data_IF_474196893535
#
_entry.id   IF_474196893535
#
_cell.length_a   1.000
_cell.length_b   1.000
_cell.length_c   1.000
_cell.angle_alpha   90.00
_cell.angle_beta   90.00
_cell.angle_gamma   90.00
#
_symmetry.space_group_name_H-M   'P 1'
#
loop_
_entity.id
_entity.type
_entity.pdbx_description
1 polymer ?
#
# COMPACT_ATOMS: atom_id res chain seq x y z
N UNK A 1 -30.33 1.59 -7.21
CA UNK A 1 -29.87 0.14 -8.35
C UNK A 1 -28.74 -0.37 -8.77
N UNK A 2 -27.75 0.68 -7.81
CA UNK A 2 -26.11 0.74 -7.74
C UNK A 2 -25.45 -0.23 -6.64
N UNK A 3 -25.97 0.13 -5.11
CA UNK A 3 -25.41 0.08 -3.83
C UNK A 3 -25.56 -1.20 -3.65
N UNK A 4 -25.86 -2.41 -4.18
CA UNK A 4 -26.00 -3.93 -4.27
C UNK A 4 -24.54 -4.17 -4.78
N UNK A 5 -24.46 -4.19 -5.56
CA UNK A 5 -23.12 -4.71 -6.07
C UNK A 5 -21.95 -4.13 -5.78
N UNK A 6 -21.87 -2.64 -5.40
CA UNK A 6 -20.68 -2.58 -4.48
C UNK A 6 -20.51 -3.10 -3.31
N UNK A 7 -21.92 -3.70 -2.91
CA UNK A 7 -21.77 -4.03 -1.20
C UNK A 7 -20.99 -5.46 -1.31
N UNK A 8 -21.75 -6.41 -2.61
CA UNK A 8 -21.41 -7.84 -3.14
C UNK A 8 -20.09 -8.21 -3.47
N UNK A 9 -19.73 -6.74 -3.97
CA UNK A 9 -17.86 -7.09 -4.79
C UNK A 9 -16.93 -6.84 -3.24
N UNK A 10 -17.36 -5.66 -2.59
CA UNK A 10 -16.89 -5.69 -1.01
C UNK A 10 -16.98 -6.84 -0.12
N UNK A 11 -17.57 -7.69 -0.65
CA UNK A 11 -17.72 -8.79 0.16
C UNK A 11 -17.37 -10.13 -0.26
N UNK A 12 -16.57 -9.68 -1.76
CA UNK A 12 -15.62 -10.65 -2.20
C UNK A 12 -14.16 -10.17 -2.18
N UNK A 13 -13.76 -9.31 -1.64
CA UNK A 13 -12.47 -8.71 -1.55
C UNK A 13 -11.85 -8.72 -0.51
N UNK A 14 -10.42 -8.79 -0.50
CA UNK A 14 -9.74 -8.96 0.36
C UNK A 14 -8.88 -7.93 0.74
N UNK A 15 -9.07 -7.23 2.15
CA UNK A 15 -8.40 -6.01 2.23
C UNK A 15 -6.77 -6.74 2.69
N UNK A 16 -5.63 -5.72 2.91
CA UNK A 16 -4.66 -5.83 2.55
C UNK A 16 -3.58 -4.37 3.19
N UNK A 17 -3.73 -4.63 4.42
CA UNK A 17 -3.17 -3.52 4.43
C UNK A 17 -1.65 -3.09 5.16
N UNK A 18 -0.90 -2.73 4.45
CA UNK A 18 0.91 -2.82 4.74
C UNK A 18 1.56 -1.17 4.82
N UNK A 19 2.47 -1.21 5.85
CA UNK A 19 3.18 -0.30 6.15
C UNK A 19 4.26 -0.48 4.94
N UNK A 20 4.54 0.77 4.96
CA UNK A 20 5.99 0.86 3.88
C UNK A 20 6.61 2.09 3.53
N UNK A 21 7.89 1.76 2.88
CA UNK A 21 9.28 3.13 3.22
C UNK A 21 8.85 4.15 1.93
N UNK A 22 8.00 3.52 0.96
CA UNK A 22 8.04 4.78 -0.07
C UNK A 22 7.02 5.30 0.04
N UNK A 23 6.91 6.78 -0.83
CA UNK A 23 5.79 7.66 -0.11
C UNK A 23 4.61 7.37 -1.27
N UNK A 24 3.51 8.05 -0.18
CA UNK A 24 2.13 7.64 -1.63
C UNK A 24 1.98 7.54 -2.62
N UNK A 25 2.07 8.62 -3.15
CA UNK A 25 2.24 8.97 -4.17
C UNK A 25 3.11 8.09 -5.50
N UNK A 26 4.31 7.64 -5.17
CA UNK A 26 4.74 5.99 -5.85
C UNK A 26 4.00 4.82 -5.35
N UNK A 27 3.43 4.76 -4.52
CA UNK A 27 2.73 3.61 -4.49
C UNK A 27 1.36 3.95 -5.41
N UNK A 28 1.22 5.03 -5.38
CA UNK A 28 -0.26 4.97 -6.70
C UNK A 28 0.10 5.13 -8.33
N UNK A 29 1.80 5.68 -8.74
CA UNK A 29 2.25 5.71 -9.79
C UNK A 29 2.42 4.43 -9.96
N UNK A 30 3.02 3.75 -9.05
CA UNK A 30 3.64 2.02 -9.84
C UNK A 30 2.30 1.04 -10.41
N UNK A 31 1.42 1.36 -9.26
CA UNK A 31 -0.21 0.55 -10.11
C UNK A 31 -0.35 0.89 -10.97
N UNK A 32 -0.68 2.27 -11.37
CA UNK A 32 -1.07 2.71 -12.71
C UNK A 32 -0.35 2.72 -13.72
N UNK A 33 1.26 2.77 -13.72
CA UNK A 33 1.98 2.21 -14.87
C UNK A 33 1.92 1.15 -15.42
N UNK A 34 1.44 0.10 -14.27
CA UNK A 34 1.39 -1.84 -14.63
C UNK A 34 0.08 -1.83 -14.99
N UNK A 35 -1.05 -1.41 -15.33
CA UNK A 35 -2.36 -1.68 -15.28
C UNK A 35 -2.31 -0.31 -16.96
N UNK A 36 -1.93 0.83 -16.65
CA UNK A 36 -1.56 1.41 -18.36
C UNK A 36 -1.18 0.41 -19.16
N UNK A 37 0.05 -0.35 -18.74
CA UNK A 37 1.02 -1.52 -19.90
C UNK A 37 0.15 -2.85 -19.81
N UNK A 38 -0.95 -3.04 -18.93
CA UNK A 38 -1.60 -4.05 -19.19
C UNK A 38 -3.19 -3.56 -19.69
N UNK A 39 -3.74 -2.10 -20.28
CA UNK A 39 -4.63 -2.09 -21.08
C UNK A 39 -5.80 -1.92 -20.02
N UNK A 40 -5.28 -1.83 -18.84
CA UNK A 40 -6.87 -1.82 -17.80
C UNK A 40 -7.44 -0.19 -17.81
N UNK A 41 -8.82 -0.21 -17.78
CA UNK A 41 -9.48 0.92 -17.37
C UNK A 41 -9.31 1.15 -15.90
N UNK A 42 -8.67 2.64 -15.42
CA UNK A 42 -8.60 2.85 -13.90
C UNK A 42 -9.38 4.47 -13.76
N UNK A 43 -10.14 4.25 -12.26
CA UNK A 43 -10.42 5.57 -11.80
C UNK A 43 -9.94 6.24 -10.58
N UNK A 44 -9.42 7.17 -10.64
CA UNK A 44 -8.30 8.16 -9.38
C UNK A 44 -9.64 7.93 -8.15
N UNK A 45 -9.21 7.83 -7.03
CA UNK A 45 -10.09 8.10 -6.09
C UNK A 45 -9.12 9.45 -5.27
N UNK A 46 -10.10 10.07 -4.61
CA UNK A 46 -9.03 11.25 -3.46
C UNK A 46 -10.40 10.97 -2.48
N UNK A 47 -9.65 10.15 -0.86
CA UNK A 47 -10.90 10.50 0.03
C UNK A 47 -9.92 11.13 1.14
N UNK A 48 -10.20 10.97 2.88
CA UNK A 48 -9.27 12.03 3.71
C UNK A 48 -10.02 10.63 4.74
N UNK A 49 -8.74 9.94 5.33
CA UNK A 49 -8.75 8.85 6.23
C UNK A 49 -8.30 9.44 7.97
N UNK A 50 -9.26 8.89 8.69
CA UNK A 50 -8.45 9.64 9.80
C UNK A 50 -7.72 8.48 10.46
N UNK A 51 -6.56 9.16 10.78
CA UNK A 51 -5.72 8.03 11.38
C UNK A 51 -4.94 8.71 12.47
N UNK A 52 -5.16 7.72 13.57
CA UNK A 52 -4.53 7.73 14.89
C UNK A 52 -2.82 7.92 15.33
N UNK A 53 -2.36 8.89 15.95
CA UNK A 53 -1.24 8.91 16.82
C UNK A 53 -1.32 8.68 17.99
N UNK A 54 0.15 8.55 18.49
CA UNK A 54 0.35 7.71 19.87
C UNK A 54 1.25 9.14 20.41
N UNK A 55 1.19 10.28 20.93
CA UNK A 55 2.07 10.47 21.64
C UNK A 55 1.66 10.59 22.89
N UNK A 56 2.54 9.93 23.63
CA UNK A 56 2.64 9.53 25.32
C UNK A 56 1.55 10.34 25.99
N UNK A 57 0.19 8.80 26.19
CA UNK A 57 -0.72 9.42 26.71
C UNK A 57 -1.62 9.69 26.28
N UNK A 58 -2.24 10.82 24.83
CA UNK A 58 -3.01 11.31 23.98
C UNK A 58 -3.46 10.69 22.46
N UNK A 59 -4.44 10.10 22.37
CA UNK A 59 -4.79 9.71 20.95
C UNK A 59 -5.37 11.31 20.18
N UNK A 60 -4.17 11.36 19.42
CA UNK A 60 -4.42 12.28 18.21
C UNK A 60 -4.93 12.29 16.94
N UNK A 61 -6.07 12.26 16.63
CA UNK A 61 -7.05 11.91 15.20
C UNK A 61 -6.66 12.97 14.40
N UNK A 62 -5.39 12.84 13.19
CA UNK A 62 -4.93 13.54 12.40
C UNK A 62 -5.75 12.84 10.92
N UNK A 63 -6.63 13.46 10.07
CA UNK A 63 -7.10 13.66 9.04
C UNK A 63 -5.34 13.50 8.09
N UNK A 64 -5.44 12.14 7.63
CA UNK A 64 -4.40 11.89 6.12
C UNK A 64 -4.75 11.88 5.24
N UNK A 65 -4.40 12.61 4.11
CA UNK A 65 -4.89 12.51 2.80
C UNK A 65 -4.89 11.47 2.00
N UNK A 66 -6.05 10.20 1.66
CA UNK A 66 -5.69 9.45 0.82
C UNK A 66 -6.05 9.41 -0.41
N UNK A 67 -4.78 9.07 -0.81
CA UNK A 67 -4.91 9.29 -2.66
C UNK A 67 -5.39 7.35 -3.06
N UNK A 68 -6.05 7.04 -4.22
CA UNK A 68 -6.21 5.86 -4.31
C UNK A 68 -6.56 5.94 -6.06
N UNK A 69 -6.64 4.43 -6.23
CA UNK A 69 -6.54 3.73 -7.71
C UNK A 69 -7.88 3.02 -7.79
N UNK A 70 -8.68 3.08 -8.42
CA UNK A 70 -9.48 1.34 -8.31
C UNK A 70 -9.71 1.50 -9.80
N UNK A 71 -9.49 -0.35 -10.27
CA UNK A 71 -9.71 -0.92 -11.50
C UNK A 71 -10.89 -1.21 -11.91
N UNK A 72 -11.66 -0.74 -13.27
CA UNK A 72 -12.58 -0.81 -13.33
C UNK A 72 -12.90 -1.74 -14.38
N UNK A 73 -12.09 -2.16 -15.19
CA UNK A 73 -12.01 -3.05 -15.78
C UNK A 73 -11.02 -4.36 -16.50
N UNK A 74 -11.22 -5.08 -16.97
CA UNK A 74 -10.31 -6.14 -17.25
C UNK A 74 -9.98 -7.06 -15.99
N UNK A 75 -8.83 -7.98 -15.95
CA UNK A 75 -9.03 -9.04 -15.19
C UNK A 75 -8.76 -8.78 -14.08
N UNK A 76 -8.32 -7.22 -13.41
CA UNK A 76 -8.21 -6.97 -12.38
C UNK A 76 -9.09 -5.75 -11.95
N UNK A 77 -10.31 -6.15 -12.77
CA UNK A 77 -11.73 -5.12 -12.02
C UNK A 77 -11.80 -5.37 -10.45
N UNK A 78 -11.85 -4.64 -9.98
CA UNK A 78 -12.57 -4.58 -8.78
C UNK A 78 -11.27 -4.52 -7.65
N UNK A 79 -10.21 -4.15 -8.29
CA UNK A 79 -8.82 -3.77 -7.63
C UNK A 79 -8.65 -2.54 -7.21
N UNK A 80 -8.43 -2.10 -6.00
CA UNK A 80 -8.01 -0.95 -5.78
C UNK A 80 -6.73 -0.77 -5.02
N UNK A 81 -5.94 0.33 -4.94
CA UNK A 81 -4.76 0.81 -3.92
C UNK A 81 -5.33 1.69 -3.49
N UNK A 82 -5.77 2.07 -2.25
CA UNK A 82 -5.42 2.92 -1.17
C UNK A 82 -3.79 3.58 -0.84
N UNK A 83 -3.23 4.53 -0.60
CA UNK A 83 -2.03 5.14 -0.18
C UNK A 83 -2.41 6.03 0.94
N UNK A 84 -1.43 6.26 2.18
CA UNK A 84 -2.07 7.58 2.73
C UNK A 84 -0.21 7.88 3.87
N UNK A 85 -0.18 8.66 4.35
CA UNK A 85 0.80 8.60 5.54
C UNK A 85 0.48 9.56 6.75
N UNK A 86 1.61 8.65 7.64
CA UNK A 86 1.20 9.99 8.90
C UNK A 86 2.36 9.57 9.73
N UNK A 87 2.58 10.88 11.01
CA UNK A 87 3.01 11.03 11.58
C UNK A 87 3.02 9.89 12.94
N UNK A 88 3.76 8.62 13.22
CA UNK A 88 3.59 7.89 14.41
C UNK A 88 3.90 8.49 15.50
N UNK A 89 5.32 8.96 15.42
CA UNK A 89 6.50 10.29 16.26
C UNK A 89 6.57 10.90 16.42
N UNK A 90 7.43 11.80 17.04
CA UNK A 90 7.90 13.25 16.29
C UNK A 90 7.86 13.64 15.58
N UNK A 91 8.53 13.36 14.00
CA UNK A 91 8.64 13.97 13.11
C UNK A 91 8.74 13.10 11.62
N UNK A 92 9.14 11.61 11.63
CA UNK A 92 9.19 11.05 10.99
C UNK A 92 7.56 10.21 10.32
N UNK A 93 7.69 10.56 9.04
CA UNK A 93 6.65 9.82 8.63
C UNK A 93 6.80 8.18 7.93
N UNK A 94 5.45 7.52 8.67
CA UNK A 94 5.24 6.46 8.21
C UNK A 94 4.12 6.60 6.83
N UNK A 95 4.41 5.64 6.05
CA UNK A 95 3.58 4.98 4.90
C UNK A 95 2.88 4.28 5.09
N UNK A 96 1.84 3.80 4.16
CA UNK A 96 1.01 2.69 4.40
C UNK A 96 0.31 2.65 3.18
N UNK A 97 -0.40 1.55 2.75
CA UNK A 97 -1.00 1.09 1.08
C UNK A 97 -1.46 0.21 1.74
N UNK A 98 -2.93 -0.32 1.18
CA UNK A 98 -3.81 -0.85 1.29
C UNK A 98 -4.41 -1.21 0.20
N UNK A 99 -4.40 -2.41 -0.34
CA UNK A 99 -5.02 -3.04 -1.40
C UNK A 99 -6.25 -3.72 -1.27
N UNK A 100 -7.55 -3.33 -1.61
CA UNK A 100 -8.19 -4.50 -1.98
C UNK A 100 -8.40 -5.13 -2.83
N UNK A 101 -8.21 -6.33 -2.63
CA UNK A 101 -7.98 -7.79 -3.35
C UNK A 101 -8.93 -8.66 -3.99
N UNK A 102 -9.72 -8.23 -5.40
CA UNK A 102 -10.94 -9.61 -5.46
C UNK A 102 -10.38 -10.22 -5.61
N UNK A 103 -11.57 -11.03 -5.22
CA UNK A 103 -11.07 -13.05 -4.52
C UNK A 103 -10.75 -13.34 -6.25
N UNK A 104 -11.26 -13.25 -7.60
CA UNK A 104 -10.81 -13.54 -8.63
C UNK A 104 -9.39 -13.82 -8.82
N UNK A 105 -8.92 -12.54 -8.47
CA UNK A 105 -7.51 -12.71 -8.42
C UNK A 105 -6.43 -13.01 -7.05
N UNK A 106 -6.99 -13.83 -6.07
CA UNK A 106 -6.14 -14.22 -5.56
C UNK A 106 -5.26 -15.43 -5.77
N UNK A 107 -4.62 -15.55 -5.28
CA UNK A 107 -3.75 -16.57 -5.57
C UNK A 107 -2.09 -16.72 -6.54
N UNK A 108 -2.04 -17.06 -7.69
CA UNK A 108 -0.60 -16.75 -7.96
C UNK A 108 -1.02 -15.46 -8.78
N UNK A 109 -1.77 -14.79 -9.50
CA UNK A 109 -1.53 -13.60 -10.27
C UNK A 109 -1.58 -12.19 -9.30
N UNK A 110 -2.22 -12.32 -8.03
CA UNK A 110 -1.91 -11.29 -7.14
C UNK A 110 -0.61 -11.64 -6.56
N UNK A 111 -0.03 -12.69 -6.42
CA UNK A 111 1.77 -12.76 -5.76
C UNK A 111 2.59 -12.18 -6.79
N UNK A 112 2.01 -12.71 -8.57
CA UNK A 112 2.92 -11.86 -9.55
C UNK A 112 2.15 -9.95 -9.65
N UNK A 113 1.34 -9.77 -9.86
CA UNK A 113 1.28 -8.50 -9.78
C UNK A 113 1.70 -7.53 -8.55
N UNK A 114 1.66 -7.95 -7.58
CA UNK A 114 2.34 -7.71 -6.19
C UNK A 114 3.99 -7.64 -6.23
N UNK A 115 4.65 -8.87 -6.79
CA UNK A 115 6.19 -8.62 -6.75
C UNK A 115 6.22 -7.77 -8.27
N UNK A 116 5.63 -7.53 -9.05
CA UNK A 116 5.76 -6.41 -9.99
C UNK A 116 5.27 -5.10 -9.69
N UNK A 117 4.39 -4.82 -8.60
CA UNK A 117 4.53 -3.72 -7.96
C UNK A 117 5.48 -3.40 -7.22
N UNK A 118 6.10 -4.61 -6.68
CA UNK A 118 7.23 -3.92 -5.48
C UNK A 118 8.30 -3.86 -5.99
N UNK A 119 8.85 -4.34 -7.35
CA UNK A 119 9.98 -4.15 -8.46
C UNK A 119 10.29 -2.99 -9.35
N UNK A 120 8.61 -2.26 -9.63
CA UNK A 120 8.56 -0.54 -10.17
C UNK A 120 9.04 0.38 -8.98
N UNK A 121 8.32 0.07 -7.74
CA UNK A 121 9.38 0.93 -6.87
C UNK A 121 10.84 1.90 -7.12
N UNK A 122 10.89 2.75 -6.31
CA UNK A 122 12.06 3.74 -6.71
C UNK A 122 13.34 2.99 -5.76
N UNK A 123 12.57 2.25 -4.38
CA UNK A 123 13.47 1.88 -3.62
C UNK A 123 12.52 0.33 -2.70
N UNK A 124 13.55 -0.16 -1.78
CA UNK A 124 12.80 -1.56 -1.45
C UNK A 124 11.80 -1.20 -0.19
N UNK A 125 10.25 -1.38 -0.54
CA UNK A 125 9.29 -1.04 0.19
C UNK A 125 8.75 -1.40 1.61
N UNK A 126 9.65 -2.52 1.97
CA UNK A 126 10.02 -3.34 3.45
C UNK A 126 10.98 -2.94 4.41
N UNK A 127 12.01 -2.01 3.54
CA UNK A 127 13.27 -1.54 4.41
C UNK A 127 13.28 -0.37 4.38
N UNK A 128 13.75 0.37 5.71
CA UNK A 128 13.80 1.36 5.60
C UNK A 128 15.21 1.84 6.65
N UNK A 129 15.64 2.64 6.30
CA UNK A 129 17.41 3.29 6.77
C UNK A 129 17.44 3.28 7.73
N UNK A 130 18.73 3.56 8.82
CA UNK A 130 18.41 3.77 10.24
C UNK A 130 18.01 5.34 10.95
N UNK A 131 17.98 6.15 9.60
CA UNK A 131 17.57 7.54 10.24
C UNK A 131 16.49 7.80 10.21
N UNK A 132 15.78 7.12 8.67
CA UNK A 132 14.26 7.09 9.07
C UNK A 132 13.56 6.29 10.13
N UNK A 133 14.11 4.84 10.68
CA UNK A 133 13.65 4.09 11.52
C UNK A 133 13.62 5.23 12.91
N UNK A 134 14.80 6.07 12.99
CA UNK A 134 15.17 6.93 13.87
C UNK A 134 14.20 7.92 14.13
N UNK A 135 13.48 8.42 13.20
CA UNK A 135 12.60 9.94 12.95
C UNK A 135 11.36 9.19 13.25
N UNK A 136 11.24 8.24 12.73
CA UNK A 136 9.60 7.72 13.10
C UNK A 136 9.44 6.98 14.22
N UNK A 137 10.10 6.27 14.54
CA UNK A 137 9.89 5.62 15.73
C UNK A 137 10.80 4.27 16.15
N UNK A 138 11.73 3.99 16.63
CA UNK A 138 13.07 3.06 16.68
C UNK A 138 12.39 1.65 16.22
N UNK A 139 11.89 1.67 17.26
CA UNK A 139 10.61 0.31 17.88
C UNK A 139 9.97 0.10 17.55
N UNK A 140 9.54 0.84 16.84
CA UNK A 140 8.13 0.43 15.88
C UNK A 140 7.83 -0.59 15.37
N UNK A 141 6.66 -1.60 15.80
CA UNK A 141 6.93 -2.75 15.11
C UNK A 141 5.93 -2.83 13.19
N UNK A 142 5.62 -1.56 13.31
CA UNK A 142 5.45 -1.41 11.79
C UNK A 142 6.39 -2.33 10.72
N UNK A 143 7.84 -1.80 10.87
CA UNK A 143 9.01 -2.15 10.60
C UNK A 143 8.37 -4.06 10.24
N UNK A 144 8.62 -4.63 10.89
CA UNK A 144 8.85 -5.81 11.18
C UNK A 144 7.20 -6.47 10.49
N UNK A 145 6.28 -5.67 11.01
CA UNK A 145 4.95 -5.78 10.31
C UNK A 145 4.93 -6.15 8.86
N UNK A 146 5.76 -5.28 8.25
CA UNK A 146 5.93 -5.17 6.88
C UNK A 146 6.17 -5.94 6.19
N UNK A 147 7.34 -6.46 6.66
CA UNK A 147 8.29 -7.67 5.95
C UNK A 147 7.53 -9.17 5.80
N UNK A 148 6.78 -9.38 7.40
CA UNK A 148 5.82 -10.26 7.42
C UNK A 148 4.71 -10.49 6.57
N UNK A 149 4.17 -9.12 6.42
CA UNK A 149 2.74 -8.99 5.04
C UNK A 149 3.58 -9.10 4.08
N UNK A 150 4.12 -8.70 3.52
CA UNK A 150 5.21 -8.87 2.09
C UNK A 150 5.04 -10.52 1.85
N UNK A 151 6.38 -11.19 3.04
CA UNK A 151 6.11 -12.78 3.41
C UNK A 151 5.11 -13.58 2.99
N UNK A 152 4.31 -13.10 3.72
CA UNK A 152 2.88 -13.81 3.79
C UNK A 152 2.07 -13.89 2.27
N UNK A 153 2.44 -12.74 1.64
CA UNK A 153 2.13 -13.04 0.14
C UNK A 153 3.36 -13.22 -0.68
N UNK A 154 3.64 -14.34 -0.25
CA UNK A 154 4.64 -14.78 -0.95
C UNK A 154 5.78 -14.03 -2.10
N UNK A 155 5.94 -12.71 -1.65
CA UNK A 155 6.78 -12.20 -2.10
C UNK A 155 8.40 -12.43 -1.31
N UNK A 156 9.29 -12.77 -1.96
CA UNK A 156 10.62 -12.48 -1.26
C UNK A 156 11.24 -11.24 -0.16
N UNK A 157 11.75 -11.17 0.42
CA UNK A 157 11.98 -10.20 1.26
C UNK A 157 12.85 -10.06 1.51
N UNK A 158 14.17 -10.94 1.01
CA UNK A 158 15.42 -10.82 1.04
C UNK A 158 15.97 -10.39 0.07
N UNK A 159 15.54 -11.14 -1.02
CA UNK A 159 16.15 -11.05 -2.89
C UNK A 159 14.87 -9.62 -3.32
N UNK A 160 15.52 -8.63 -2.92
CA UNK A 160 14.72 -7.35 -3.79
C UNK A 160 15.59 -6.83 -4.87
N UNK A 161 15.47 -7.14 -6.24
CA UNK A 161 15.78 -6.89 -7.53
C UNK A 161 15.78 -5.69 -8.47
N UNK A 162 15.20 -4.55 -7.18
CA UNK A 162 14.99 -2.92 -7.66
C UNK A 162 16.24 -2.35 -7.66
N UNK A 163 16.49 -1.25 -8.33
CA UNK A 163 17.54 -0.49 -8.14
C UNK A 163 16.98 0.49 -7.24
N UNK A 164 17.53 0.25 -6.07
CA UNK A 164 17.73 1.24 -5.03
C UNK A 164 18.51 2.80 -5.98
N UNK A 165 17.39 3.88 -6.05
CA UNK A 165 17.92 4.82 -6.33
C UNK A 165 18.16 5.53 -5.53
N UNK A 166 19.88 5.34 -4.58
CA UNK A 166 20.02 6.62 -3.43
C UNK A 166 20.64 7.57 -4.05
N UNK A 167 19.16 8.08 -3.78
CA UNK A 167 19.48 10.32 -3.92
C UNK A 167 19.62 10.89 -2.44
#
# INVERSE_FOLDING_TARGET
MGESLEAEVMASSRLLEIPVSIAPTDAIRALREIGEARGWGMRRIQESRMVHRWAIIVPISRQARVIGLVVEDGEAAGLSIRSWSYVPGSAGRLSTVSFEVPRQMEGEVWTSLLKQWAGSLPRCPWKWSFGERSMIGYFLPEFRRSRVLFRGERVDTDDWNGSDSDE
#
